data_IF_803361381262
#
_entry.id   IF_803361381262
#
_cell.length_a   1.000
_cell.length_b   1.000
_cell.length_c   1.000
_cell.angle_alpha   90.00
_cell.angle_beta   90.00
_cell.angle_gamma   90.00
#
_symmetry.space_group_name_H-M   'P 1'
#
loop_
_entity.id
_entity.type
_entity.pdbx_description
1 polymer ?
#
# COMPACT_ATOMS: atom_id res chain seq x y z
N UNK A 1 10.68 4.18 -27.16
CA UNK A 1 10.89 3.97 -25.64
C UNK A 1 10.25 3.76 -23.98
N UNK A 2 9.56 4.92 -23.98
CA UNK A 2 9.00 5.18 -22.52
C UNK A 2 7.51 3.92 -22.95
N UNK A 3 6.90 3.16 -23.70
CA UNK A 3 5.38 2.97 -23.88
C UNK A 3 5.38 1.67 -22.80
N UNK A 4 6.67 0.62 -23.33
CA UNK A 4 6.48 -0.19 -22.47
C UNK A 4 6.51 0.21 -21.04
N UNK A 5 6.82 1.70 -20.36
CA UNK A 5 7.01 1.57 -18.95
C UNK A 5 5.98 2.59 -18.07
N UNK A 6 5.39 3.18 -18.86
CA UNK A 6 4.40 3.94 -18.78
C UNK A 6 2.58 3.82 -19.38
N UNK A 7 1.65 4.53 -18.81
CA UNK A 7 0.22 4.04 -19.14
C UNK A 7 -0.47 4.56 -20.28
N UNK A 8 0.19 5.64 -20.40
CA UNK A 8 0.80 6.51 -22.14
C UNK A 8 1.49 7.18 -22.27
N UNK A 9 1.91 7.04 -23.69
CA UNK A 9 3.26 8.03 -24.17
C UNK A 9 2.45 8.99 -25.26
N UNK A 10 2.90 9.95 -25.34
CA UNK A 10 2.74 10.84 -26.62
C UNK A 10 3.27 12.06 -27.07
N UNK A 11 3.73 12.02 -28.03
CA UNK A 11 4.28 13.03 -28.43
C UNK A 11 3.55 14.35 -29.16
N UNK A 12 3.89 15.50 -28.80
CA UNK A 12 3.41 16.65 -28.84
C UNK A 12 3.64 17.37 -29.87
N UNK A 13 3.25 17.28 -31.06
CA UNK A 13 3.96 18.09 -32.06
C UNK A 13 3.20 19.14 -32.92
N UNK A 14 2.27 19.72 -32.02
CA UNK A 14 1.16 20.54 -32.33
C UNK A 14 1.19 21.64 -30.97
N UNK A 15 1.51 22.77 -31.17
CA UNK A 15 1.25 23.90 -29.55
C UNK A 15 -0.35 23.61 -29.38
N UNK A 16 -1.27 23.66 -30.14
CA UNK A 16 -2.64 23.43 -30.09
C UNK A 16 -3.25 21.83 -29.19
N UNK A 17 -1.96 20.96 -29.16
CA UNK A 17 -2.31 19.88 -28.73
C UNK A 17 -1.96 19.88 -27.31
N UNK A 18 -1.44 20.60 -26.61
CA UNK A 18 -0.69 20.82 -25.58
C UNK A 18 -1.81 20.79 -24.55
N UNK A 19 -2.87 21.47 -24.24
CA UNK A 19 -3.97 21.44 -23.07
C UNK A 19 -4.85 20.30 -22.91
N UNK A 20 -4.71 19.54 -24.14
CA UNK A 20 -5.64 18.20 -24.35
C UNK A 20 -4.44 17.27 -23.82
N UNK A 21 -3.99 17.21 -24.49
CA UNK A 21 -2.41 16.12 -24.20
C UNK A 21 -2.66 15.76 -22.78
N UNK A 22 -1.95 17.17 -21.64
CA UNK A 22 -1.60 17.31 -20.59
C UNK A 22 -3.08 17.34 -19.94
N UNK A 23 -4.23 17.23 -20.10
CA UNK A 23 -5.95 16.84 -19.41
C UNK A 23 -5.76 15.90 -19.63
N UNK A 24 -5.44 14.52 -20.39
CA UNK A 24 -5.31 13.93 -20.88
C UNK A 24 -4.66 12.52 -20.09
N UNK A 25 -3.60 13.29 -19.84
CA UNK A 25 -2.20 12.80 -19.36
C UNK A 25 -2.52 12.40 -17.83
N UNK A 26 -3.05 13.50 -16.96
CA UNK A 26 -3.92 13.53 -15.93
C UNK A 26 -4.39 12.64 -15.15
N UNK A 27 -6.01 12.66 -16.70
CA UNK A 27 -6.57 12.21 -16.33
C UNK A 27 -6.09 10.46 -16.32
N UNK A 28 -5.12 10.11 -17.23
CA UNK A 28 -5.08 8.66 -17.11
C UNK A 28 -4.18 8.66 -15.71
N UNK A 29 -3.32 9.20 -15.65
CA UNK A 29 -2.19 9.20 -14.72
C UNK A 29 -2.67 8.96 -12.97
N UNK A 30 -4.15 9.50 -13.34
CA UNK A 30 -4.80 9.36 -11.96
C UNK A 30 -6.07 8.25 -11.65
N UNK A 31 -6.61 7.75 -12.31
CA UNK A 31 -7.52 6.96 -12.54
C UNK A 31 -7.32 5.60 -12.91
N UNK A 32 -7.69 4.44 -12.38
CA UNK A 32 -7.26 2.97 -11.83
C UNK A 32 -6.26 3.10 -10.83
N UNK A 33 -5.38 1.77 -11.70
CA UNK A 33 -4.13 1.51 -10.91
C UNK A 33 -3.24 3.05 -11.31
N UNK A 34 -3.20 4.09 -10.40
CA UNK A 34 -2.27 5.08 -11.22
C UNK A 34 -0.68 4.90 -11.63
N UNK A 35 -0.75 5.34 -12.62
CA UNK A 35 0.79 5.26 -13.05
C UNK A 35 1.78 6.07 -14.08
N UNK A 36 2.85 6.21 -14.37
CA UNK A 36 3.43 7.21 -15.30
C UNK A 36 2.96 7.38 -16.56
N UNK A 37 2.92 8.60 -16.89
CA UNK A 37 2.43 8.81 -17.88
C UNK A 37 3.73 10.08 -19.08
N UNK A 38 3.97 9.73 -20.00
CA UNK A 38 5.21 10.33 -20.79
C UNK A 38 4.29 11.10 -22.22
N UNK A 39 4.78 12.72 -21.93
CA UNK A 39 4.90 13.32 -22.96
C UNK A 39 5.78 14.23 -23.15
N UNK A 40 6.09 13.37 -25.03
CA UNK A 40 6.91 14.37 -25.21
C UNK A 40 7.11 15.35 -26.36
N UNK A 41 7.94 16.57 -25.88
CA UNK A 41 7.31 18.03 -26.83
C UNK A 41 8.46 18.10 -27.90
N UNK A 42 7.88 17.80 -29.02
CA UNK A 42 8.36 18.24 -29.98
C UNK A 42 9.00 19.76 -29.96
N UNK A 43 10.29 19.78 -30.58
CA UNK A 43 10.64 21.55 -30.56
C UNK A 43 9.96 22.64 -31.23
N UNK A 44 9.61 22.34 -32.20
CA UNK A 44 8.32 23.17 -33.15
C UNK A 44 7.48 23.37 -32.45
N UNK A 45 6.58 22.55 -31.62
CA UNK A 45 5.28 22.51 -30.71
C UNK A 45 6.06 23.62 -29.63
N UNK A 46 7.10 23.35 -28.93
CA UNK A 46 7.67 24.27 -27.87
C UNK A 46 7.65 26.10 -27.77
N UNK A 47 8.29 26.39 -29.43
CA UNK A 47 8.30 28.13 -29.86
C UNK A 47 7.26 27.92 -30.61
N UNK A 48 6.13 27.41 -30.79
CA UNK A 48 5.04 27.98 -31.62
C UNK A 48 4.30 28.45 -30.50
N UNK A 49 3.27 29.43 -30.95
CA UNK A 49 2.30 30.30 -30.08
C UNK A 49 0.97 29.48 -30.73
N UNK A 50 0.39 29.28 -29.22
CA UNK A 50 -1.37 28.86 -29.49
C UNK A 50 -1.98 30.25 -28.45
N UNK A 51 -3.12 30.27 -28.69
CA UNK A 51 -4.03 30.38 -27.94
C UNK A 51 -4.31 29.01 -26.65
N UNK A 52 -4.14 30.07 -25.50
CA UNK A 52 -4.55 29.00 -24.69
C UNK A 52 -6.14 28.79 -24.29
N UNK A 53 -6.65 27.56 -24.69
CA UNK A 53 -7.73 26.80 -24.22
C UNK A 53 -7.87 25.85 -23.27
N UNK A 54 -8.45 25.90 -22.04
CA UNK A 54 -8.69 25.08 -20.97
C UNK A 54 -9.40 23.63 -21.76
N UNK A 55 -8.29 22.48 -21.63
CA UNK A 55 -8.90 20.89 -21.86
C UNK A 55 -9.50 20.54 -20.87
N UNK A 56 -10.78 20.20 -20.82
CA UNK A 56 -11.57 19.26 -19.37
C UNK A 56 -11.87 17.79 -20.27
N UNK A 57 -11.11 16.86 -19.60
CA UNK A 57 -11.29 15.31 -20.07
C UNK A 57 -11.87 14.21 -18.82
N UNK A 58 -13.01 14.01 -19.15
CA UNK A 58 -14.38 13.61 -18.15
C UNK A 58 -14.05 11.77 -18.80
N UNK A 59 -14.11 11.45 -19.81
CA UNK A 59 -13.90 10.31 -20.72
C UNK A 59 -13.01 10.29 -21.58
N UNK A 60 -12.75 8.71 -21.72
CA UNK A 60 -11.53 8.70 -22.81
C UNK A 60 -12.40 7.44 -23.74
N UNK A 61 -13.15 7.27 -24.67
CA UNK A 61 -13.66 6.15 -25.46
C UNK A 61 -12.53 5.11 -24.86
N UNK A 62 -12.96 3.58 -25.05
CA UNK A 62 -12.54 2.74 -24.52
C UNK A 62 -12.02 2.25 -23.61
N UNK A 63 -11.67 3.14 -22.58
CA UNK A 63 -10.35 3.32 -21.43
C UNK A 63 -11.66 3.05 -20.19
N UNK A 64 -11.76 1.97 -19.21
CA UNK A 64 -12.12 1.47 -18.12
C UNK A 64 -11.32 1.48 -17.23
N UNK A 65 -10.76 2.71 -16.16
CA UNK A 65 -9.90 2.46 -15.23
C UNK A 65 -10.50 1.68 -13.69
N UNK A 66 -11.66 1.88 -14.08
CA UNK A 66 -12.43 1.07 -12.51
C UNK A 66 -13.25 -0.04 -13.20
N UNK A 67 -12.71 -1.57 -13.37
CA UNK A 67 -13.70 -2.44 -13.58
C UNK A 67 -15.22 -2.56 -12.80
N UNK A 68 -16.40 -3.03 -13.42
CA UNK A 68 -17.14 -3.23 -12.78
C UNK A 68 -17.64 -4.26 -11.69
N UNK A 69 -17.91 -4.63 -10.35
CA UNK A 69 -17.87 -5.49 -9.62
C UNK A 69 -18.69 -5.93 -9.91
N UNK A 70 -18.11 -7.71 -10.26
CA UNK A 70 -19.18 -8.85 -10.58
C UNK A 70 -20.23 -9.12 -9.40
N UNK A 71 -21.23 -9.56 -9.41
CA UNK A 71 -21.64 -9.45 -8.15
C UNK A 71 -21.81 -11.14 -7.25
N UNK A 72 -21.65 -11.92 -8.45
CA UNK A 72 -21.09 -13.39 -8.05
C UNK A 72 -19.97 -13.80 -7.29
N UNK A 73 -18.83 -13.01 -7.78
CA UNK A 73 -17.32 -13.13 -7.03
C UNK A 73 -17.91 -12.32 -5.71
N UNK A 74 -18.50 -11.26 -5.28
CA UNK A 74 -18.55 -10.60 -4.18
C UNK A 74 -19.60 -11.76 -3.03
N UNK A 75 -19.98 -12.53 -3.04
CA UNK A 75 -21.59 -13.54 -2.52
C UNK A 75 -20.12 -14.49 -2.45
N UNK A 76 -19.23 -15.17 -3.22
CA UNK A 76 -18.94 -16.17 -3.66
C UNK A 76 -17.43 -15.85 -2.30
N UNK A 77 -16.92 -14.61 -2.18
CA UNK A 77 -15.61 -14.11 -1.35
C UNK A 77 -16.66 -13.96 0.18
N UNK A 78 -17.87 -13.30 0.28
CA UNK A 78 -18.08 -13.30 1.17
C UNK A 78 -18.70 -14.96 2.11
N UNK A 79 -18.91 -15.78 1.38
CA UNK A 79 -19.36 -17.47 1.82
C UNK A 79 -18.01 -17.74 2.32
N UNK A 80 -17.12 -17.90 1.28
CA UNK A 80 -15.68 -18.12 1.51
C UNK A 80 -15.29 -17.67 3.09
N UNK A 81 -15.56 -16.24 3.39
CA UNK A 81 -14.78 -15.97 4.28
C UNK A 81 -15.64 -16.30 5.57
N UNK A 82 -17.28 -16.00 5.27
CA UNK A 82 -18.12 -16.69 6.85
C UNK A 82 -17.70 -18.01 6.63
N UNK A 83 -17.14 -18.76 6.26
CA UNK A 83 -16.74 -20.69 6.59
C UNK A 83 -15.56 -20.59 6.95
N UNK A 84 -14.40 -19.44 7.35
CA UNK A 84 -12.82 -19.09 7.30
C UNK A 84 -12.73 -19.36 8.66
N UNK A 85 -11.92 -20.60 9.65
CA UNK A 85 -11.37 -21.10 10.63
C UNK A 85 -10.07 -20.10 11.21
N UNK A 86 -9.26 -19.51 9.95
CA UNK A 86 -8.44 -19.15 10.19
C UNK A 86 -7.81 -17.88 9.13
N UNK A 87 -9.13 -16.94 8.79
CA UNK A 87 -8.53 -16.06 7.77
C UNK A 87 -7.33 -14.99 8.28
N UNK A 88 -6.55 -14.60 7.06
CA UNK A 88 -5.90 -13.53 7.03
C UNK A 88 -6.22 -12.09 6.00
N UNK A 89 -6.20 -11.21 6.47
CA UNK A 89 -6.04 -9.82 5.82
C UNK A 89 -4.82 -9.57 5.39
N UNK A 90 -4.49 -9.25 4.36
CA UNK A 90 -3.14 -8.37 3.70
C UNK A 90 -3.33 -6.99 2.63
N UNK A 91 -2.54 -5.75 3.57
CA UNK A 91 -3.27 -4.80 3.63
C UNK A 91 -1.96 -4.06 2.42
N UNK A 92 -2.55 -3.58 1.28
CA UNK A 92 -1.88 -3.38 0.13
C UNK A 92 -2.09 -1.75 0.41
N UNK A 93 -1.46 -1.01 -0.41
CA UNK A 93 -1.61 0.67 -0.93
C UNK A 93 -2.89 0.85 -1.37
N UNK A 94 -3.54 -0.13 -2.12
CA UNK A 94 -4.90 0.21 -2.73
C UNK A 94 -6.04 0.73 -2.07
N UNK A 95 -5.90 0.21 -0.42
CA UNK A 95 -6.46 0.74 0.49
C UNK A 95 -6.49 2.11 0.50
N UNK A 96 -5.36 2.59 0.85
CA UNK A 96 -4.67 4.10 0.87
C UNK A 96 -5.36 4.97 -0.32
N UNK A 97 -5.26 4.43 -1.64
CA UNK A 97 -5.35 4.68 -2.76
C UNK A 97 -7.00 5.18 -3.44
N UNK A 98 -7.74 4.21 -2.92
CA UNK A 98 -9.17 3.90 -2.58
C UNK A 98 -9.49 4.63 -1.73
N UNK A 99 -8.81 5.42 -0.91
CA UNK A 99 -9.31 6.00 0.26
C UNK A 99 -10.69 4.89 1.19
N UNK A 100 -10.45 3.58 1.32
CA UNK A 100 -11.36 2.54 2.01
C UNK A 100 -10.61 2.53 2.94
N UNK A 101 -9.84 2.74 3.99
CA UNK A 101 -9.35 2.62 5.16
C UNK A 101 -10.84 2.38 6.55
N UNK A 102 -11.83 2.83 6.29
CA UNK A 102 -13.14 3.07 7.04
C UNK A 102 -13.55 2.03 6.94
N UNK A 103 -13.53 1.18 5.62
CA UNK A 103 -14.44 0.08 5.20
C UNK A 103 -13.47 -1.24 5.13
N UNK A 104 -11.88 -0.91 5.52
CA UNK A 104 -11.00 -2.25 5.54
C UNK A 104 -11.44 -2.50 7.29
N UNK A 105 -11.32 -1.25 8.09
CA UNK A 105 -12.26 -1.22 9.99
C UNK A 105 -13.30 -2.01 9.58
N UNK A 106 -14.26 -1.75 9.12
CA UNK A 106 -15.31 -2.39 8.97
C UNK A 106 -15.27 -4.03 8.66
N UNK A 107 -14.63 -4.17 7.51
CA UNK A 107 -14.67 -5.55 7.12
C UNK A 107 -13.73 -6.13 8.34
N UNK A 108 -12.73 -6.05 8.81
CA UNK A 108 -12.22 -6.43 9.55
C UNK A 108 -12.57 -6.85 10.80
N UNK A 109 -13.58 -5.99 11.48
CA UNK A 109 -13.75 -5.73 12.55
C UNK A 109 -15.16 -6.91 12.75
N UNK A 110 -15.77 -7.20 11.42
CA UNK A 110 -17.12 -8.02 11.21
C UNK A 110 -16.53 -9.17 11.53
N UNK A 111 -15.81 -9.38 10.90
CA UNK A 111 -15.57 -10.86 11.08
C UNK A 111 -14.21 -11.57 11.97
N UNK A 112 -13.79 -10.51 12.23
CA UNK A 112 -12.89 -10.19 13.84
C UNK A 112 -11.13 -10.78 13.47
N UNK A 113 -10.98 -10.70 12.04
CA UNK A 113 -9.74 -10.99 11.40
C UNK A 113 -8.39 -10.55 11.59
N UNK A 114 -7.31 -10.86 12.01
CA UNK A 114 -6.23 -10.59 12.15
C UNK A 114 -5.83 -9.63 10.41
N UNK A 115 -5.35 -8.75 10.76
CA UNK A 115 -4.81 -8.01 9.29
C UNK A 115 -2.91 -7.65 9.18
N UNK A 116 -2.67 -8.08 8.27
CA UNK A 116 -0.86 -7.46 8.10
C UNK A 116 -0.96 -6.51 7.13
N UNK A 117 0.16 -5.34 7.12
CA UNK A 117 0.06 -4.83 6.67
C UNK A 117 1.95 -4.49 5.35
N UNK A 118 1.40 -4.93 4.69
CA UNK A 118 2.58 -4.23 3.21
C UNK A 118 3.11 -3.04 3.61
N UNK A 119 4.39 -2.77 3.29
CA UNK A 119 5.69 -1.87 3.75
C UNK A 119 4.71 -0.61 2.88
N UNK A 120 3.83 -0.52 1.63
CA UNK A 120 2.85 0.52 1.06
C UNK A 120 1.62 0.71 1.56
N UNK A 121 1.12 -0.38 2.36
CA UNK A 121 -0.18 -0.49 3.28
C UNK A 121 0.16 -0.11 4.91
N UNK A 122 0.94 0.72 5.14
CA UNK A 122 1.15 0.90 6.38
C UNK A 122 0.54 2.22 6.24
N UNK A 123 -0.15 2.33 7.76
CA UNK A 123 -1.07 3.49 8.01
C UNK A 123 -2.16 3.40 7.34
N UNK A 124 -2.54 2.14 6.33
CA UNK A 124 -4.14 2.28 6.38
C UNK A 124 -4.79 1.51 7.61
N UNK A 125 -4.35 1.27 8.58
CA UNK A 125 -4.58 0.46 9.68
C UNK A 125 -3.59 0.97 10.57
N UNK A 126 -4.21 1.68 12.15
CA UNK A 126 -3.58 2.09 13.07
C UNK A 126 -2.57 1.12 13.93
N UNK A 127 -1.38 1.49 13.99
CA UNK A 127 -0.57 0.19 14.69
C UNK A 127 -1.07 -0.49 16.02
N UNK A 128 -1.93 0.49 16.39
CA UNK A 128 -2.67 0.10 18.06
C UNK A 128 -3.75 -0.80 17.70
N UNK A 129 -4.24 -0.95 16.56
CA UNK A 129 -5.60 -1.64 16.30
C UNK A 129 -5.22 -2.89 17.00
N UNK A 130 -6.38 -3.56 17.61
CA UNK A 130 -6.63 -4.88 18.04
C UNK A 130 -6.23 -6.08 17.01
N UNK A 131 -6.63 -6.15 15.92
CA UNK A 131 -6.87 -6.63 14.69
C UNK A 131 -4.95 -6.49 13.81
N UNK A 132 -4.74 -5.04 14.01
CA UNK A 132 -3.01 -5.27 13.39
C UNK A 132 -2.03 -6.21 14.17
N UNK A 133 -1.17 -6.72 13.15
CA UNK A 133 -0.18 -7.72 13.46
C UNK A 133 0.78 -7.39 12.85
N UNK A 134 0.91 -6.03 12.44
CA UNK A 134 2.25 -5.43 12.27
C UNK A 134 2.68 -5.55 10.59
N UNK A 135 3.76 -5.42 10.12
CA UNK A 135 4.20 -5.54 8.70
C UNK A 135 4.29 -6.38 8.17
N UNK A 136 4.09 -7.16 6.90
CA UNK A 136 4.39 -8.10 6.38
C UNK A 136 5.59 -8.28 5.38
N UNK A 137 6.26 -9.32 5.05
CA UNK A 137 7.35 -9.74 3.62
C UNK A 137 8.92 -9.33 4.72
N UNK A 138 10.28 -9.03 3.83
CA UNK A 138 11.18 -9.69 4.34
C UNK A 138 11.94 -8.36 5.51
N UNK A 139 10.93 -7.48 5.68
CA UNK A 139 11.47 -6.83 6.79
C UNK A 139 10.48 -6.31 7.85
N UNK A 140 9.45 -7.60 7.64
CA UNK A 140 8.08 -7.81 8.43
C UNK A 140 8.03 -8.07 9.76
N UNK A 141 7.56 -8.40 10.77
CA UNK A 141 7.14 -8.92 11.83
C UNK A 141 6.83 -10.44 11.88
N UNK A 142 7.47 -11.07 12.64
CA UNK A 142 6.93 -12.78 12.86
C UNK A 142 5.87 -13.23 12.99
N UNK A 143 5.02 -12.72 13.46
CA UNK A 143 3.70 -13.47 13.55
C UNK A 143 2.97 -13.52 12.07
N UNK A 144 2.61 -12.32 11.80
CA UNK A 144 2.33 -12.17 10.22
C UNK A 144 3.20 -13.06 9.51
N UNK A 145 4.03 -12.72 9.12
CA UNK A 145 4.84 -14.09 8.03
C UNK A 145 4.77 -15.49 8.48
N UNK A 146 4.83 -15.91 9.58
CA UNK A 146 4.59 -17.22 9.82
C UNK A 146 2.51 -17.50 9.76
N UNK A 147 1.83 -16.71 10.18
CA UNK A 147 0.28 -17.44 10.25
C UNK A 147 0.02 -17.19 8.44
N UNK A 148 0.60 -16.05 7.54
CA UNK A 148 0.21 -15.96 6.12
C UNK A 148 0.43 -17.89 5.59
N UNK A 149 1.22 -18.62 6.39
CA UNK A 149 1.60 -20.30 5.95
C UNK A 149 0.41 -21.48 6.76
N UNK A 150 0.13 -20.23 7.84
CA UNK A 150 -1.37 -21.38 8.62
C UNK A 150 -2.53 -21.02 8.43
N UNK A 151 -2.73 -19.86 7.78
CA UNK A 151 -4.56 -19.33 7.24
C UNK A 151 -4.84 -20.36 6.01
N UNK A 152 -6.31 -20.58 6.33
CA UNK A 152 -7.24 -21.41 5.57
C UNK A 152 -7.74 -20.54 4.76
N UNK A 153 -7.69 -18.97 4.21
CA UNK A 153 -8.19 -18.03 3.74
C UNK A 153 -7.52 -17.21 3.98
N UNK A 154 -6.66 -16.36 2.68
CA UNK A 154 -5.96 -15.42 2.51
C UNK A 154 -6.63 -14.10 1.73
N UNK A 155 -7.05 -12.72 2.30
CA UNK A 155 -7.46 -12.42 1.53
C UNK A 155 -6.45 -10.86 1.41
N UNK A 156 -6.52 -10.85 -0.14
CA UNK A 156 -5.20 -9.93 -0.30
C UNK A 156 -5.99 -8.64 -0.91
N UNK A 157 -5.88 -7.45 -0.43
CA UNK A 157 -6.74 -5.95 -0.56
C UNK A 157 -5.27 -5.29 -1.11
N UNK A 158 -5.51 -4.83 -2.15
CA UNK A 158 -5.15 -3.91 -3.37
C UNK A 158 -3.62 -3.93 -2.84
N UNK A 159 -2.80 -5.36 -3.13
CA UNK A 159 -2.01 -5.56 -3.18
C UNK A 159 -1.20 -6.78 -4.24
N UNK A 160 0.09 -6.57 -5.11
CA UNK A 160 0.05 -7.13 -6.22
C UNK A 160 1.06 -8.41 -5.81
N UNK A 161 0.94 -8.65 -4.88
CA UNK A 161 1.78 -10.12 -4.27
C UNK A 161 3.61 -10.04 -4.89
N UNK A 162 3.91 -8.85 -4.46
CA UNK A 162 5.46 -8.92 -4.75
C UNK A 162 6.52 -9.33 -4.24
N UNK A 163 7.80 -9.80 -4.66
CA UNK A 163 8.26 -11.20 -4.05
C UNK A 163 9.29 -10.63 -2.68
N UNK A 164 8.81 -9.06 -2.18
CA UNK A 164 9.35 -8.58 -1.04
C UNK A 164 8.30 -9.31 0.29
N UNK A 165 7.09 -9.48 -0.39
CA UNK A 165 6.27 -10.05 0.90
C UNK A 165 5.97 -11.43 0.18
N UNK A 166 6.07 -11.78 -0.53
CA UNK A 166 5.91 -13.77 -1.03
C UNK A 166 7.00 -14.21 -0.50
N UNK A 167 8.16 -14.02 -1.22
CA UNK A 167 9.92 -14.86 -0.89
C UNK A 167 9.46 -15.55 -2.00
N UNK A 168 9.62 -16.57 -1.30
CA UNK A 168 9.25 -18.07 -2.61
C UNK A 168 7.90 -18.18 -2.57
N UNK A 169 7.58 -18.44 -4.06
CA UNK A 169 6.29 -18.75 -4.53
C UNK A 169 6.03 -19.93 -4.30
N UNK A 170 7.15 -21.17 -4.72
CA UNK A 170 6.62 -22.62 -4.39
C UNK A 170 6.18 -23.26 -2.99
N UNK A 171 6.37 -22.01 -1.99
CA UNK A 171 6.04 -22.70 -0.22
C UNK A 171 5.26 -21.30 0.15
N UNK A 172 4.80 -20.34 -0.66
CA UNK A 172 3.75 -18.69 0.13
C UNK A 172 2.62 -19.56 -0.11
N UNK A 173 1.72 -19.46 1.02
CA UNK A 173 0.53 -19.79 1.30
C UNK A 173 -0.54 -20.99 0.55
N UNK A 174 0.46 -21.76 0.39
CA UNK A 174 -0.24 -22.96 -0.48
C UNK A 174 -1.49 -23.87 0.29
N UNK A 175 -1.52 -23.84 1.20
CA UNK A 175 -2.61 -24.09 2.20
C UNK A 175 -3.99 -23.38 2.01
N UNK A 176 -3.63 -22.38 1.84
CA UNK A 176 -4.91 -20.83 1.75
C UNK A 176 -5.86 -20.82 0.22
N UNK A 177 -6.67 -20.92 0.90
CA UNK A 177 -7.57 -20.17 -0.37
C UNK A 177 -7.51 -18.76 -0.80
N UNK A 178 -7.05 -18.31 -1.69
CA UNK A 178 -7.16 -16.66 -2.16
C UNK A 178 -8.15 -16.09 -2.93
N UNK A 179 -8.65 -15.25 -1.88
CA UNK A 179 -9.33 -13.62 -2.41
C UNK A 179 -8.51 -12.77 -2.55
N UNK A 180 -8.70 -11.97 -3.85
CA UNK A 180 -7.79 -10.55 -4.31
C UNK A 180 -9.01 -9.83 -4.57
N UNK A 181 -8.99 -8.78 -4.07
CA UNK A 181 -9.72 -7.20 -4.09
C UNK A 181 -8.20 -6.74 -5.06
N UNK A 182 -8.46 -6.39 -5.83
CA UNK A 182 -7.73 -5.23 -6.86
C UNK A 182 -8.99 -4.66 -7.59
N UNK A 183 -8.27 -3.55 -8.16
CA UNK A 183 -8.83 -3.02 -9.38
C UNK A 183 -8.25 -2.72 -11.23
N UNK A 184 -6.79 -3.29 -10.82
CA UNK A 184 -6.12 -3.93 -12.34
C UNK A 184 -6.22 -5.63 -12.13
N UNK A 185 -7.06 -5.92 -13.50
CA UNK A 185 -7.25 -7.22 -13.69
C UNK A 185 -5.91 -8.07 -14.15
N UNK A 186 -5.05 -7.15 -14.22
CA UNK A 186 -3.81 -7.57 -14.76
C UNK A 186 -2.69 -8.19 -13.65
N UNK A 187 -3.11 -7.72 -12.49
CA UNK A 187 -2.65 -8.43 -10.86
C UNK A 187 -3.09 -9.71 -10.62
N UNK A 188 -4.54 -10.06 -11.09
CA UNK A 188 -4.92 -11.20 -10.60
C UNK A 188 -4.55 -12.66 -11.40
N UNK A 189 -3.86 -13.76 -10.68
CA UNK A 189 -3.16 -15.01 -11.09
C UNK A 189 -1.75 -14.81 -11.67
N UNK A 190 -1.07 -13.32 -11.47
CA UNK A 190 0.09 -13.03 -11.84
C UNK A 190 1.70 -13.53 -10.80
N UNK A 191 1.43 -13.62 -9.90
CA UNK A 191 2.06 -14.37 -8.92
C UNK A 191 1.98 -15.24 -7.86
N UNK A 192 0.35 -15.01 -7.37
CA UNK A 192 -0.09 -16.27 -6.89
C UNK A 192 -1.57 -16.46 -7.32
N UNK A 193 -2.12 -17.65 -7.47
CA UNK A 193 -2.66 -18.27 -7.78
C UNK A 193 -4.12 -18.20 -6.83
N UNK A 194 -5.58 -17.32 -7.59
CA UNK A 194 -6.18 -16.42 -6.92
C UNK A 194 -7.66 -17.42 -7.07
N UNK A 195 -8.51 -18.16 -6.03
CA UNK A 195 -9.59 -18.60 -6.37
C UNK A 195 -10.80 -17.68 -6.52
N UNK A 196 -10.59 -16.15 -6.32
CA UNK A 196 -11.74 -15.38 -6.18
C UNK A 196 -11.29 -13.98 -6.19
N UNK A 197 -11.37 -13.66 -7.52
CA UNK A 197 -11.13 -12.10 -7.82
C UNK A 197 -12.29 -11.30 -7.76
N UNK A 198 -11.89 -10.59 -6.76
CA UNK A 198 -13.13 -9.40 -6.32
C UNK A 198 -12.52 -8.01 -7.07
N UNK A 199 -12.71 -8.10 -8.33
CA UNK A 199 -12.24 -6.67 -9.18
C UNK A 199 -13.64 -5.42 -8.87
N UNK A 200 -12.70 -3.88 -8.92
CA UNK A 200 -13.27 -3.12 -9.13
C UNK A 200 -12.55 -2.19 -7.95
N UNK A 201 -13.23 -1.04 -7.22
CA UNK A 201 -12.52 0.05 -6.25
C UNK A 201 -12.68 -0.81 -5.01
N UNK A 202 -11.89 -0.73 -3.95
CA UNK A 202 -11.09 -0.93 -2.93
C UNK A 202 -12.33 -1.09 -2.16
N UNK A 203 -12.65 0.83 -2.05
CA UNK A 203 -14.09 1.08 -1.55
C UNK A 203 -15.08 0.50 -1.03
N UNK A 204 -15.72 0.17 -2.60
CA UNK A 204 -17.00 -0.52 -3.23
C UNK A 204 -16.70 -1.83 -3.41
N UNK A 205 -15.64 -2.90 -3.30
CA UNK A 205 -15.60 -3.78 -3.17
C UNK A 205 -15.96 -4.43 -1.60
N UNK A 206 -15.15 -3.94 -0.67
CA UNK A 206 -14.99 -4.18 0.50
C UNK A 206 -16.69 -3.59 1.24
N UNK A 207 -16.95 -2.75 0.75
CA UNK A 207 -17.99 -2.29 1.32
C UNK A 207 -19.24 -3.57 0.90
N UNK A 208 -19.10 -3.77 0.10
CA UNK A 208 -19.88 -4.79 -0.85
C UNK A 208 -19.93 -6.32 0.31
N UNK A 209 -18.73 -6.49 0.13
CA UNK A 209 -18.88 -8.26 0.50
C UNK A 209 -19.11 -8.07 2.20
N UNK A 210 -18.55 -6.66 2.81
CA UNK A 210 -18.83 -6.25 4.17
C UNK A 210 -20.43 -6.73 4.41
N UNK A 211 -21.39 -6.26 3.57
CA UNK A 211 -22.80 -6.33 3.87
C UNK A 211 -23.18 -7.62 3.66
N UNK A 212 -22.58 -8.93 3.43
CA UNK A 212 -22.81 -9.75 3.51
C UNK A 212 -21.84 -10.92 4.39
N UNK A 213 -20.85 -10.45 4.85
CA UNK A 213 -20.09 -11.15 6.26
C UNK A 213 -21.48 -11.48 7.53
N UNK A 214 -21.42 -12.27 8.24
CA UNK A 214 -21.57 -12.62 9.15
C UNK A 214 -20.73 -12.34 10.52
N UNK A 215 -21.35 -11.89 11.58
CA UNK A 215 -20.22 -11.34 12.89
C UNK A 215 -19.77 -12.84 12.95
N UNK A 216 -18.57 -12.71 13.24
CA UNK A 216 -17.85 -13.78 13.70
C UNK A 216 -16.85 -13.72 14.77
N UNK A 217 -15.88 -14.29 15.53
CA UNK A 217 -14.92 -14.63 16.49
C UNK A 217 -13.73 -15.44 15.97
N UNK A 218 -12.83 -15.01 15.92
CA UNK A 218 -11.52 -15.66 15.96
C UNK A 218 -10.57 -15.77 16.54
N UNK A 219 -10.45 -15.95 18.03
CA UNK A 219 -10.30 -15.55 19.58
C UNK A 219 -9.16 -16.40 19.25
N UNK A 220 -9.47 -17.99 19.24
CA UNK A 220 -7.68 -18.44 19.35
C UNK A 220 -6.91 -18.17 18.06
N UNK A 221 -7.13 -18.33 17.07
CA UNK A 221 -6.53 -17.48 15.94
C UNK A 221 -5.56 -16.26 16.12
N UNK A 222 -6.49 -15.08 16.98
CA UNK A 222 -5.97 -14.15 17.05
C UNK A 222 -4.68 -14.33 18.43
N UNK A 223 -5.04 -15.13 18.96
CA UNK A 223 -4.22 -15.34 20.18
C UNK A 223 -3.45 -16.22 19.94
N UNK A 224 -3.14 -17.11 18.36
CA UNK A 224 -1.95 -17.63 17.70
C UNK A 224 -0.43 -16.70 17.80
N UNK A 225 -0.95 -15.78 17.21
CA UNK A 225 0.07 -14.15 16.71
C UNK A 225 0.62 -14.13 18.42
N UNK A 226 0.04 -14.13 19.17
CA UNK A 226 0.52 -14.25 20.58
C UNK A 226 2.31 -14.36 21.42
N UNK A 227 2.42 -15.24 20.96
CA UNK A 227 3.20 -16.33 21.01
C UNK A 227 4.85 -15.65 20.20
N UNK A 228 4.45 -15.44 18.80
CA UNK A 228 5.39 -14.56 17.99
C UNK A 228 5.49 -13.31 18.49
N UNK A 229 4.49 -12.65 18.82
CA UNK A 229 4.57 -11.10 19.33
C UNK A 229 5.71 -11.14 20.33
N UNK A 230 5.48 -12.06 21.12
CA UNK A 230 6.28 -12.14 23.06
C UNK A 230 7.69 -12.34 21.91
N UNK A 231 8.07 -13.71 21.44
CA UNK A 231 9.21 -13.87 20.70
C UNK A 231 10.29 -13.16 20.28
N UNK A 232 9.55 -12.13 19.53
CA UNK A 232 9.76 -10.85 18.03
C UNK A 232 10.08 -9.73 19.27
N UNK A 233 9.46 -9.47 20.48
CA UNK A 233 9.47 -8.68 21.33
C UNK A 233 10.63 -9.02 22.16
N UNK A 234 11.26 -10.12 22.68
CA UNK A 234 12.26 -10.00 23.29
C UNK A 234 13.48 -10.10 22.71
N UNK A 235 13.36 -10.43 21.39
CA UNK A 235 14.51 -11.08 21.13
C UNK A 235 15.49 -10.16 20.04
N UNK A 236 14.60 -9.17 19.57
CA UNK A 236 14.22 -8.51 18.45
C UNK A 236 14.20 -6.92 18.67
N UNK A 237 12.79 -6.58 18.96
CA UNK A 237 12.26 -5.25 19.32
C UNK A 237 12.75 -4.82 20.35
N UNK A 238 12.45 -5.18 21.70
CA UNK A 238 13.08 -4.59 22.63
C UNK A 238 14.75 -4.29 22.62
N UNK A 239 15.34 -5.45 22.51
CA UNK A 239 16.92 -4.70 21.87
C UNK A 239 17.37 -3.59 21.25
N UNK A 240 16.27 -3.28 20.30
CA UNK A 240 16.53 -2.61 19.05
C UNK A 240 15.83 -0.93 19.74
N UNK A 241 15.00 -1.11 20.17
CA UNK A 241 14.22 -0.01 20.58
C UNK A 241 14.58 0.18 22.04
N UNK A 242 15.22 -0.47 22.91
CA UNK A 242 15.61 -0.04 24.25
C UNK A 242 17.05 -0.72 24.67
N UNK A 243 17.89 -0.23 23.81
CA UNK A 243 18.98 -0.65 23.61
C UNK A 243 19.93 -0.76 25.14
N UNK A 244 20.69 -1.73 25.80
CA UNK A 244 21.47 -1.61 27.19
C UNK A 244 22.81 -0.86 26.52
N UNK A 245 23.12 -0.07 25.82
CA UNK A 245 24.80 -0.16 25.60
C UNK A 245 23.90 1.39 25.34
N UNK A 246 25.38 2.49 25.39
CA UNK A 246 25.80 3.73 24.74
C UNK A 246 25.50 4.44 23.81
N UNK A 247 25.43 3.45 22.91
CA UNK A 247 25.18 3.29 21.17
C UNK A 247 24.09 3.54 21.30
N UNK A 248 23.42 4.88 20.19
CA UNK A 248 22.40 4.69 20.02
C UNK A 248 21.68 3.79 18.40
N UNK A 249 20.46 3.28 18.40
CA UNK A 249 20.28 2.09 17.54
C UNK A 249 19.46 3.11 16.50
N UNK A 250 19.36 2.87 15.41
CA UNK A 250 18.09 3.57 14.29
C UNK A 250 16.69 2.88 14.86
N UNK A 251 16.32 1.92 15.57
CA UNK A 251 14.78 1.90 16.00
C UNK A 251 14.79 2.60 17.10
N UNK A 252 15.37 2.94 17.82
CA UNK A 252 15.47 4.20 19.39
C UNK A 252 15.02 5.27 18.60
N UNK A 253 15.74 5.71 17.56
CA UNK A 253 15.99 7.21 17.13
C UNK A 253 14.04 7.40 16.06
N UNK A 254 13.88 6.13 15.95
CA UNK A 254 12.58 5.94 14.76
C UNK A 254 11.45 5.98 15.97
N UNK A 255 11.37 5.28 17.47
CA UNK A 255 10.39 5.24 18.26
C UNK A 255 10.38 6.66 18.99
N UNK A 256 11.51 7.63 19.40
CA UNK A 256 11.45 8.70 20.15
C UNK A 256 10.94 9.63 18.79
N UNK A 257 11.28 9.81 17.25
CA UNK A 257 10.69 10.81 17.02
C UNK A 257 9.13 10.25 17.13
N UNK A 258 8.65 9.26 16.40
CA UNK A 258 7.58 8.38 16.66
C UNK A 258 6.58 8.79 17.97
N UNK A 259 6.82 8.98 19.40
CA UNK A 259 6.18 9.91 20.36
C UNK A 259 6.72 10.79 20.58
N UNK A 260 7.83 11.55 20.06
CA UNK A 260 8.05 12.84 20.03
C UNK A 260 6.56 13.88 18.88
N UNK A 261 6.32 13.16 18.29
CA UNK A 261 5.20 13.89 17.00
C UNK A 261 3.89 12.89 17.43
N UNK A 262 3.74 12.38 18.61
CA UNK A 262 2.13 11.50 19.19
C UNK A 262 1.87 10.71 18.11
N UNK A 263 2.74 10.17 17.49
CA UNK A 263 2.54 8.94 16.22
C UNK A 263 1.41 9.46 15.33
N UNK A 264 1.53 10.97 15.18
CA UNK A 264 0.92 11.73 14.16
C UNK A 264 1.02 12.44 12.82
N UNK A 265 2.53 12.20 12.83
CA UNK A 265 3.41 12.68 11.95
C UNK A 265 3.50 12.05 10.36
N UNK A 266 3.28 12.76 9.29
CA UNK A 266 4.10 12.26 7.90
C UNK A 266 5.61 11.70 8.11
N UNK A 267 5.38 10.22 8.25
CA UNK A 267 6.90 9.95 8.08
C UNK A 267 7.49 9.53 6.35
N UNK A 268 8.69 10.34 6.09
CA UNK A 268 9.36 9.98 4.88
C UNK A 268 10.07 9.60 5.15
N UNK A 269 10.67 8.59 4.42
CA UNK A 269 11.75 7.78 4.14
C UNK A 269 12.44 7.82 2.77
N UNK A 270 14.12 7.69 2.95
CA UNK A 270 14.36 7.31 1.79
C UNK A 270 14.51 5.66 1.86
N UNK A 271 15.72 5.55 1.22
CA UNK A 271 16.24 4.20 0.82
C UNK A 271 17.15 3.66 1.69
N UNK A 272 16.76 2.13 1.99
CA UNK A 272 18.40 1.28 2.43
C UNK A 272 17.34 0.97 4.29
N UNK A 273 18.56 1.04 4.86
CA UNK A 273 18.28 0.91 6.10
C UNK A 273 17.37 1.79 7.02
N UNK A 274 17.19 3.07 6.72
CA UNK A 274 16.27 4.02 7.24
C UNK A 274 15.11 3.49 6.62
N UNK A 275 15.02 3.00 5.88
CA UNK A 275 13.25 3.28 5.43
C UNK A 275 13.01 1.72 6.20
N UNK A 276 13.66 0.37 6.08
CA UNK A 276 13.96 -0.29 6.77
C UNK A 276 13.08 -0.41 8.13
N UNK A 277 13.70 0.19 9.55
CA UNK A 277 13.89 0.28 10.22
C UNK A 277 12.79 1.33 10.54
N UNK A 278 12.87 2.44 10.14
CA UNK A 278 11.39 3.47 10.61
C UNK A 278 10.46 2.86 9.95
N UNK A 279 10.06 2.00 9.08
CA UNK A 279 8.87 1.71 8.42
C UNK A 279 8.29 0.79 9.51
N UNK A 280 9.46 -0.18 10.61
CA UNK A 280 8.86 -1.39 11.28
C UNK A 280 8.77 -0.60 12.46
N UNK A 281 9.38 0.47 12.98
CA UNK A 281 9.01 0.65 14.59
C UNK A 281 8.51 2.23 14.37
N UNK A 282 8.15 2.95 13.48
CA UNK A 282 7.36 4.21 13.34
C UNK A 282 5.93 3.48 14.08
N UNK A 283 5.18 4.38 14.75
CA UNK A 283 3.96 3.97 14.86
C UNK A 283 2.72 5.08 13.72
N UNK A 284 1.82 4.56 13.39
CA UNK A 284 0.82 5.28 13.01
C UNK A 284 -0.10 5.64 13.24
N UNK A 285 -0.95 6.74 13.98
CA UNK A 285 -2.36 7.03 14.58
C UNK A 285 -3.24 7.73 13.25
N UNK A 286 -2.69 7.98 12.58
CA UNK A 286 -3.44 8.36 11.31
C UNK A 286 -3.02 7.67 10.19
N UNK A 287 -4.12 7.80 9.48
CA UNK A 287 -4.00 7.21 7.85
C UNK A 287 -3.15 8.42 6.79
N UNK A 288 -2.49 7.96 6.09
CA UNK A 288 -1.81 8.45 4.87
C UNK A 288 -0.35 9.07 5.73
N UNK A 289 -0.10 8.30 6.79
CA UNK A 289 0.98 8.92 7.64
C UNK A 289 2.55 8.01 6.55
N UNK A 290 2.45 7.51 5.82
CA UNK A 290 3.76 6.98 5.65
C UNK A 290 3.83 7.19 3.93
N UNK A 291 5.21 7.73 3.63
CA UNK A 291 5.57 8.36 2.25
C UNK A 291 7.26 7.52 1.71
N UNK A 292 7.11 6.67 1.08
CA UNK A 292 8.18 5.89 0.70
C UNK A 292 8.24 5.58 -0.43
N UNK A 293 9.63 5.67 -1.45
CA UNK A 293 10.02 4.68 -2.70
C UNK A 293 9.93 3.08 -3.15
N UNK A 294 8.66 2.34 -2.13
CA UNK A 294 8.28 1.12 -2.09
C UNK A 294 8.99 0.44 -2.81
N UNK A 295 8.39 0.55 -4.48
CA UNK A 295 8.43 -0.05 -5.62
C UNK A 295 9.84 -0.30 -6.06
N UNK A 296 10.13 0.57 -6.40
CA UNK A 296 11.79 0.87 -7.13
C UNK A 296 12.86 1.47 -5.97
N UNK A 297 13.02 2.04 -5.02
CA UNK A 297 13.69 2.27 -3.83
C UNK A 297 14.57 3.12 -4.90
N UNK A 298 14.10 3.93 -4.79
CA UNK A 298 14.97 5.29 -5.57
C UNK A 298 15.55 6.15 -4.33
N UNK A 299 16.90 5.89 -4.65
CA UNK A 299 17.89 7.05 -3.51
C UNK A 299 17.44 8.33 -3.98
N UNK A 300 17.51 9.23 -2.99
CA UNK A 300 17.69 10.66 -3.09
C UNK A 300 15.85 11.15 -3.22
N UNK A 301 14.93 10.22 -2.66
CA UNK A 301 13.40 10.22 -3.24
C UNK A 301 12.80 11.00 -1.71
N UNK A 302 13.28 10.81 -0.92
CA UNK A 302 13.29 11.50 0.44
C UNK A 302 12.89 12.41 0.75
N UNK A 303 13.80 13.89 0.38
CA UNK A 303 13.61 15.33 0.30
C UNK A 303 12.57 15.70 -0.44
N UNK A 304 12.89 15.77 -1.36
CA UNK A 304 11.54 16.23 -2.47
C UNK A 304 10.48 15.66 -2.06
N UNK A 305 10.01 14.21 -1.40
CA UNK A 305 8.57 13.64 -1.35
C UNK A 305 8.32 14.59 0.13
N UNK A 306 9.51 15.03 0.66
CA UNK A 306 9.23 15.67 2.60
C UNK A 306 8.67 17.21 2.05
N UNK A 307 9.06 17.64 1.19
CA UNK A 307 9.20 18.90 0.65
C UNK A 307 7.67 18.65 0.53
N UNK A 308 6.89 17.65 -0.48
CA UNK A 308 5.85 17.61 -1.67
C UNK A 308 4.44 17.26 -0.11
N UNK A 309 5.35 16.68 1.08
CA UNK A 309 4.13 16.27 1.69
C UNK A 309 3.84 17.43 2.76
N UNK A 310 5.09 18.69 2.85
CA UNK A 310 4.34 19.39 3.72
C UNK A 310 3.61 20.37 2.88
N UNK A 311 2.88 20.71 1.68
CA UNK A 311 2.08 20.68 0.77
C UNK A 311 1.07 20.72 0.80
N UNK A 312 1.32 19.05 1.10
CA UNK A 312 -0.10 18.16 1.13
C UNK A 312 -0.62 18.46 2.27
N UNK A 313 -0.32 18.30 3.36
CA UNK A 313 -0.37 18.15 4.78
C UNK A 313 -0.02 19.03 5.61
N UNK A 314 0.23 20.33 5.57
CA UNK A 314 0.46 22.01 6.10
C UNK A 314 -0.23 21.67 7.55
N UNK A 315 -0.92 21.24 7.81
CA UNK A 315 -1.24 21.03 9.16
C UNK A 315 -0.70 19.78 10.09
N UNK A 316 -0.15 19.33 9.87
CA UNK A 316 1.14 18.02 10.16
C UNK A 316 2.53 18.13 9.80
N UNK A 317 3.48 17.50 10.83
CA UNK A 317 4.48 17.06 11.31
C UNK A 317 4.76 16.52 10.06
N UNK A 318 5.79 16.78 9.13
CA UNK A 318 6.44 15.83 7.82
C UNK A 318 7.94 15.32 8.79
N UNK A 319 8.29 14.52 9.11
CA UNK A 319 9.76 13.99 9.40
C UNK A 319 10.16 12.63 8.05
N UNK A 320 11.59 13.31 8.23
CA UNK A 320 12.23 12.50 7.09
C UNK A 320 13.39 11.86 7.54
N UNK A 321 13.12 9.98 7.16
CA UNK A 321 14.78 9.47 7.34
C UNK A 321 15.34 9.16 6.16
N UNK A 322 16.75 9.72 6.17
CA UNK A 322 17.32 9.62 4.99
C UNK A 322 18.84 8.84 5.18
N UNK A 323 19.71 8.23 4.30
CA UNK A 323 20.79 8.12 4.30
C UNK A 323 21.78 9.28 4.07
N UNK A 324 23.12 9.12 4.10
CA UNK A 324 24.16 10.02 3.57
C UNK A 324 24.12 9.47 2.08
N UNK A 325 24.46 8.95 1.49
CA UNK A 325 24.28 7.87 0.31
C UNK A 325 22.97 8.80 -0.39
N UNK A 326 22.21 8.75 -0.41
CA UNK A 326 20.93 8.86 -0.82
C UNK A 326 21.01 10.74 -0.57
N UNK A 327 21.41 11.63 0.19
CA UNK A 327 21.51 13.01 0.33
C UNK A 327 22.35 13.35 -0.47
N UNK A 328 23.83 12.71 -1.08
CA UNK A 328 24.51 13.24 -2.36
C UNK A 328 23.92 13.49 -3.35
N UNK A 329 22.62 12.81 -3.89
CA UNK A 329 22.18 12.05 -4.98
C UNK A 329 21.27 13.93 -5.40
N UNK A 330 21.15 14.35 -4.09
CA UNK A 330 20.15 15.84 -3.92
C UNK A 330 20.87 17.11 -4.08
#
# INVERSE_FOLDING_TARGET
>A
ITEPISEWSYQIRRAEDVAWAVARAFYIARSGRPGPVVLDFAKDAQNAKTKYEPAKLDFIRSYVPVPDTDEDSVKEAAELINNAERPLVLVGQGVELGNAQSELRAFIEKADMPAGCTLLGLSALPTDHPLNKGMLGMHGNLGPNINTNKCDVLIAVGMRFDDRVTGNLATYAKQAKVIHFDIDPAEVNKNVKVDIAVLGDCKNTLAAVTGLLKENKHTEWNDSFKEYEKVEEEKVIRPELYPATDSLTMGEVARAVSEATHHEAVLVTDVGQNQMISARYFKYSKERSIITSGGLGTMGFGLPAAIGATFGAPERTVCVFMGDLSLIHI
#
